data_IF_812077503224
#
_entry.id   IF_812077503224
#
_cell.length_a   1.000
_cell.length_b   1.000
_cell.length_c   1.000
_cell.angle_alpha   90.00
_cell.angle_beta   90.00
_cell.angle_gamma   90.00
#
_symmetry.space_group_name_H-M   'P 1'
#
loop_
_entity.id
_entity.type
_entity.pdbx_description
1 polymer ?
#
# COMPACT_ATOMS: atom_id res chain seq x y z
N UNK A 1 -29.73 27.92 -27.75
CA UNK A 1 -28.82 28.15 -27.08
C UNK A 1 -28.68 28.19 -25.92
N UNK A 2 -29.71 27.60 -25.06
CA UNK A 2 -30.06 27.31 -23.49
C UNK A 2 -29.36 26.04 -23.19
N UNK A 3 -29.82 25.28 -24.13
CA UNK A 3 -29.99 23.83 -23.73
C UNK A 3 -27.83 23.45 -23.58
N UNK A 4 -27.45 24.20 -24.48
CA UNK A 4 -25.53 23.79 -24.48
C UNK A 4 -24.85 24.40 -23.56
N UNK A 5 -25.57 25.50 -22.97
CA UNK A 5 -25.09 26.18 -21.54
C UNK A 5 -25.73 24.84 -20.73
N UNK A 6 -26.74 24.74 -20.63
CA UNK A 6 -27.10 23.27 -19.64
C UNK A 6 -25.73 22.58 -19.66
N UNK A 7 -25.83 21.67 -20.89
CA UNK A 7 -25.31 20.83 -20.97
C UNK A 7 -23.52 21.00 -20.61
N UNK A 8 -23.06 21.67 -20.80
CA UNK A 8 -22.02 22.53 -20.39
C UNK A 8 -21.61 22.60 -19.24
N UNK A 9 -22.73 22.95 -18.03
CA UNK A 9 -22.82 23.27 -16.95
C UNK A 9 -22.94 21.91 -16.23
N UNK A 10 -23.76 20.92 -16.96
CA UNK A 10 -23.69 19.71 -16.01
C UNK A 10 -22.54 18.57 -16.17
N UNK A 11 -21.77 19.21 -17.48
CA UNK A 11 -20.43 18.22 -17.55
C UNK A 11 -19.30 19.09 -16.50
N UNK A 12 -19.38 19.99 -16.62
CA UNK A 12 -18.62 20.71 -15.32
C UNK A 12 -19.04 20.00 -13.84
N UNK A 13 -20.36 19.77 -13.53
CA UNK A 13 -20.36 19.31 -12.20
C UNK A 13 -20.12 17.78 -12.08
N UNK A 14 -20.44 17.03 -13.22
CA UNK A 14 -19.62 16.24 -12.73
C UNK A 14 -18.27 15.62 -13.00
N UNK A 15 -17.80 16.42 -13.77
CA UNK A 15 -16.29 16.49 -13.44
C UNK A 15 -15.79 17.05 -12.18
N UNK A 16 -16.49 17.66 -11.82
CA UNK A 16 -15.81 18.17 -10.23
C UNK A 16 -16.21 17.09 -9.25
N UNK A 17 -17.16 16.32 -9.62
CA UNK A 17 -17.50 15.38 -8.71
C UNK A 17 -16.82 14.22 -8.78
N UNK A 18 -16.38 13.41 -9.77
CA UNK A 18 -15.13 12.72 -10.33
C UNK A 18 -14.40 13.07 -9.74
N UNK A 19 -13.44 14.64 -10.27
CA UNK A 19 -12.47 14.76 -9.47
C UNK A 19 -12.71 14.63 -7.76
N UNK A 20 -13.62 15.10 -7.09
CA UNK A 20 -13.97 15.17 -5.39
C UNK A 20 -13.75 13.29 -5.43
N UNK A 21 -14.21 12.56 -5.85
CA UNK A 21 -14.49 11.23 -5.84
C UNK A 21 -12.35 10.31 -6.13
N UNK A 22 -12.17 10.80 -6.95
CA UNK A 22 -11.06 10.47 -7.11
C UNK A 22 -9.54 10.67 -5.89
N UNK A 23 -9.83 11.80 -5.34
CA UNK A 23 -9.12 12.33 -4.67
C UNK A 23 -9.38 12.33 -3.22
N UNK A 24 -10.70 11.79 -2.85
CA UNK A 24 -11.14 11.71 -1.31
C UNK A 24 -9.75 9.83 -1.06
N UNK A 25 -9.74 10.21 0.20
CA UNK A 25 -9.16 8.90 0.65
C UNK A 25 -10.22 7.90 0.32
N UNK A 26 -9.69 6.26 0.10
CA UNK A 26 -9.65 5.14 0.22
C UNK A 26 -10.35 5.01 1.42
N UNK A 27 -11.28 4.59 2.09
CA UNK A 27 -11.67 4.15 3.27
C UNK A 27 -11.59 2.15 4.10
N UNK A 28 -10.51 1.86 4.59
CA UNK A 28 -10.28 0.74 5.07
C UNK A 28 -11.61 0.68 6.20
N UNK A 29 -12.37 -0.47 6.07
CA UNK A 29 -13.30 -0.82 7.06
C UNK A 29 -12.74 -2.14 7.42
N UNK A 30 -12.30 -2.41 8.57
CA UNK A 30 -11.92 -3.34 9.84
C UNK A 30 -13.16 -4.41 9.46
N UNK A 31 -12.45 -6.18 9.76
CA UNK A 31 -13.36 -6.62 10.23
C UNK A 31 -14.53 -6.53 11.45
N UNK A 32 -15.95 -6.54 11.41
CA UNK A 32 -16.38 -6.30 12.65
C UNK A 32 -15.70 -7.71 13.72
N UNK A 33 -15.74 -7.64 14.98
CA UNK A 33 -15.28 -8.22 16.00
C UNK A 33 -14.40 -9.82 15.59
N UNK A 34 -13.10 -9.07 15.24
CA UNK A 34 -12.29 -10.13 14.86
C UNK A 34 -11.87 -11.58 15.51
N UNK A 35 -11.61 -12.24 15.67
CA UNK A 35 -11.18 -13.53 16.93
C UNK A 35 -9.48 -12.99 16.94
N UNK A 36 -9.15 -13.11 18.43
CA UNK A 36 -8.03 -13.00 18.70
C UNK A 36 -7.56 -11.70 18.10
N UNK A 37 -8.29 -10.52 18.44
CA UNK A 37 -7.56 -9.09 17.47
C UNK A 37 -6.84 -8.51 18.13
N UNK A 38 -5.34 -8.51 16.66
CA UNK A 38 -4.20 -8.08 16.42
C UNK A 38 -4.04 -7.11 15.81
N UNK A 39 -3.59 -6.20 16.38
CA UNK A 39 -3.34 -4.41 15.68
C UNK A 39 -2.34 -4.67 14.78
N UNK A 40 -2.99 -4.28 13.11
CA UNK A 40 -1.71 -4.19 12.29
C UNK A 40 -1.61 -2.75 11.53
N UNK A 41 -0.76 -2.25 10.82
CA UNK A 41 -0.61 -1.25 10.66
C UNK A 41 -0.59 -0.18 9.04
N UNK A 42 -0.90 0.51 8.63
CA UNK A 42 -0.46 0.84 7.10
C UNK A 42 0.12 1.90 7.27
N UNK A 43 1.33 2.44 6.64
CA UNK A 43 1.89 3.24 6.67
C UNK A 43 1.75 4.11 5.68
N UNK A 44 1.62 5.59 5.61
CA UNK A 44 1.83 6.37 4.07
C UNK A 44 3.13 7.15 4.16
N UNK A 45 3.36 6.75 2.90
CA UNK A 45 4.53 7.34 2.64
C UNK A 45 4.34 8.18 1.50
N UNK A 46 3.19 9.00 0.93
CA UNK A 46 3.05 10.08 -0.08
C UNK A 46 2.30 9.66 -1.15
N UNK A 47 3.27 8.60 -2.03
CA UNK A 47 2.94 7.73 -3.23
C UNK A 47 2.35 6.76 -3.10
N UNK A 48 3.10 5.83 -2.09
CA UNK A 48 2.77 4.40 -1.65
C UNK A 48 2.61 4.31 -0.21
N UNK A 49 1.37 3.37 -0.01
CA UNK A 49 1.67 2.67 1.31
C UNK A 49 2.47 1.42 1.11
N UNK A 50 2.03 0.70 3.14
CA UNK A 50 2.93 0.12 3.62
C UNK A 50 2.50 -0.82 4.30
N UNK A 51 2.00 -2.39 4.59
CA UNK A 51 1.51 -2.85 5.23
C UNK A 51 2.63 -3.41 6.09
N UNK A 52 2.12 -3.17 7.79
CA UNK A 52 3.24 -3.59 8.83
C UNK A 52 2.38 -4.49 9.76
N UNK A 53 2.89 -5.46 9.95
CA UNK A 53 2.04 -6.82 10.82
C UNK A 53 3.00 -7.46 11.49
N UNK A 54 2.49 -7.65 12.82
CA UNK A 54 2.67 -8.32 14.15
C UNK A 54 3.44 -10.29 13.61
N UNK A 55 4.76 -9.97 13.92
CA UNK A 55 5.42 -11.37 13.83
C UNK A 55 5.65 -12.37 14.90
N UNK A 56 4.89 -11.67 15.90
CA UNK A 56 5.47 -12.50 17.10
C UNK A 56 6.45 -11.94 17.91
N UNK A 57 6.51 -12.21 19.23
CA UNK A 57 7.73 -11.99 20.28
C UNK A 57 7.79 -9.91 20.12
N UNK A 58 6.76 -9.31 20.10
CA UNK A 58 6.55 -7.84 19.66
C UNK A 58 7.53 -7.18 18.38
N UNK A 59 8.07 -8.01 17.43
CA UNK A 59 8.65 -7.70 16.09
C UNK A 59 7.21 -7.04 15.63
N UNK A 60 7.79 -5.99 14.62
CA UNK A 60 7.50 -5.70 13.51
C UNK A 60 7.29 -6.60 11.93
N UNK A 61 6.79 -6.60 11.11
CA UNK A 61 7.24 -6.68 9.69
C UNK A 61 6.81 -6.13 8.82
N UNK A 62 7.42 -5.07 8.03
CA UNK A 62 6.74 -4.40 7.19
C UNK A 62 6.87 -4.88 5.40
N UNK A 63 6.00 -4.47 4.52
CA UNK A 63 5.82 -5.09 3.14
C UNK A 63 5.76 -4.05 2.35
N UNK A 64 6.49 -3.62 1.40
CA UNK A 64 6.13 -2.91 0.46
C UNK A 64 5.88 -3.55 -1.05
N UNK A 65 5.41 -2.79 -1.93
CA UNK A 65 5.44 -3.40 -3.24
C UNK A 65 5.24 -2.21 -4.16
N UNK A 66 6.47 -2.39 -5.59
CA UNK A 66 6.55 -1.23 -6.29
C UNK A 66 7.24 -1.70 -7.48
N UNK A 67 7.38 -0.89 -8.51
CA UNK A 67 8.31 -1.35 -9.45
C UNK A 67 9.99 -1.39 -9.11
N UNK A 68 10.15 -2.39 -10.06
CA UNK A 68 11.80 -2.84 -9.67
C UNK A 68 12.92 -1.55 -9.85
N UNK A 69 12.72 -1.15 -10.96
CA UNK A 69 13.65 -0.06 -11.44
C UNK A 69 13.35 1.09 -10.60
N UNK A 70 11.82 1.71 -10.55
CA UNK A 70 11.53 2.74 -9.89
C UNK A 70 11.81 3.18 -8.57
N UNK A 71 11.26 2.18 -8.01
CA UNK A 71 11.23 1.73 -6.27
C UNK A 71 12.85 0.85 -6.11
N UNK A 72 12.73 0.24 -6.29
CA UNK A 72 14.42 -0.69 -5.80
C UNK A 72 14.89 -0.15 -6.32
N UNK A 73 15.68 0.14 -7.67
CA UNK A 73 17.13 0.60 -8.21
C UNK A 73 17.52 1.91 -7.86
N UNK A 74 15.91 2.60 -6.91
CA UNK A 74 16.13 4.58 -7.38
C UNK A 74 15.95 5.08 -8.80
N UNK A 75 15.66 4.47 -9.94
CA UNK A 75 15.79 5.05 -10.90
C UNK A 75 14.39 5.85 -11.44
N UNK A 76 14.27 6.90 -10.47
CA UNK A 76 13.09 7.97 -10.58
C UNK A 76 13.17 9.08 -11.32
N UNK A 77 13.92 8.70 -12.56
CA UNK A 77 13.72 9.64 -13.86
C UNK A 77 11.95 9.55 -14.70
N UNK A 78 11.96 10.44 -15.87
CA UNK A 78 10.52 10.27 -16.54
C UNK A 78 10.23 9.00 -17.22
N UNK A 79 11.55 8.59 -17.94
CA UNK A 79 11.37 7.66 -18.72
C UNK A 79 10.60 6.47 -17.55
N UNK A 80 11.59 6.05 -16.25
CA UNK A 80 11.05 5.03 -15.52
C UNK A 80 9.45 5.07 -14.85
N UNK A 81 9.91 6.27 -14.37
CA UNK A 81 7.97 6.92 -14.07
C UNK A 81 7.31 6.75 -14.98
N UNK A 82 7.11 7.05 -16.09
CA UNK A 82 6.22 6.58 -17.44
C UNK A 82 6.11 5.46 -17.82
N UNK A 83 6.92 4.07 -18.05
CA UNK A 83 7.64 2.83 -17.88
C UNK A 83 6.27 2.35 -17.14
N UNK A 84 6.92 2.65 -15.51
CA UNK A 84 6.16 2.44 -14.46
C UNK A 84 4.25 2.55 -14.63
N UNK A 85 4.07 3.41 -15.51
CA UNK A 85 2.58 3.84 -15.31
C UNK A 85 2.25 3.33 -16.68
N UNK A 86 3.04 2.85 -17.51
CA UNK A 86 2.36 2.72 -19.08
C UNK A 86 2.69 1.23 -19.28
N UNK A 87 3.71 0.41 -18.88
CA UNK A 87 3.76 -0.52 -19.48
C UNK A 87 3.94 -1.76 -18.49
N UNK A 88 3.29 -2.91 -18.25
CA UNK A 88 3.88 -4.12 -17.43
C UNK A 88 5.72 -4.06 -17.01
N UNK A 89 5.75 -3.38 -16.27
CA UNK A 89 7.48 -3.71 -15.51
C UNK A 89 7.43 -4.95 -14.64
N UNK A 90 9.00 -5.14 -14.06
CA UNK A 90 9.28 -6.07 -13.22
C UNK A 90 8.67 -5.49 -12.33
N UNK A 91 7.58 -6.15 -11.22
CA UNK A 91 7.53 -5.93 -9.82
C UNK A 91 8.74 -6.23 -8.85
N UNK A 92 8.42 -5.52 -7.58
CA UNK A 92 9.47 -5.95 -6.84
C UNK A 92 8.57 -5.76 -5.11
N UNK A 93 8.73 -7.19 -4.30
CA UNK A 93 8.69 -7.14 -3.14
C UNK A 93 9.89 -6.47 -2.28
N UNK A 94 9.45 -5.68 -1.25
CA UNK A 94 10.05 -5.07 -0.44
C UNK A 94 9.42 -5.50 1.18
N UNK A 95 10.62 -5.99 2.15
CA UNK A 95 11.03 -6.03 3.75
C UNK A 95 11.77 -5.45 4.28
N UNK A 96 11.05 -4.91 5.56
CA UNK A 96 12.02 -4.06 6.72
C UNK A 96 11.38 -4.83 8.13
N UNK A 97 12.27 -5.03 9.02
CA UNK A 97 11.83 -5.44 10.46
C UNK A 97 12.18 -4.12 11.41
N UNK A 98 11.01 -4.16 12.29
CA UNK A 98 11.29 -3.43 13.12
C UNK A 98 11.20 -4.47 15.00
N UNK A 99 11.89 -3.99 15.51
CA UNK A 99 12.12 -4.42 16.65
C UNK A 99 11.13 -4.30 17.68
N UNK A 100 9.93 -3.38 17.52
CA UNK A 100 8.85 -3.38 18.47
C UNK A 100 8.25 -1.89 17.57
N UNK A 101 6.89 -1.52 18.06
CA UNK A 101 5.84 -0.61 17.51
C UNK A 101 6.90 0.71 18.09
N UNK A 102 7.69 1.07 19.00
CA UNK A 102 8.47 2.21 19.53
C UNK A 102 9.17 2.64 18.25
N UNK A 103 10.04 1.62 17.71
CA UNK A 103 11.43 2.10 16.33
C UNK A 103 10.31 2.03 15.16
N UNK A 104 8.91 1.54 14.89
CA UNK A 104 8.02 1.97 14.21
C UNK A 104 7.29 3.37 14.00
N UNK A 105 7.24 3.78 15.22
CA UNK A 105 6.54 5.35 15.68
C UNK A 105 7.87 6.30 15.90
N UNK A 106 8.66 6.24 16.11
CA UNK A 106 9.92 6.87 16.03
C UNK A 106 10.46 7.20 14.72
N UNK A 107 10.06 6.60 13.50
CA UNK A 107 10.50 6.43 12.14
C UNK A 107 9.71 7.59 11.34
N UNK A 108 8.20 7.04 11.81
CA UNK A 108 6.95 7.35 11.10
C UNK A 108 7.33 8.92 11.39
N UNK A 109 7.49 9.55 12.92
CA UNK A 109 7.74 10.99 13.26
C UNK A 109 8.75 11.61 12.82
N UNK A 110 9.97 11.13 12.57
CA UNK A 110 10.82 11.35 12.03
C UNK A 110 11.00 12.00 10.13
N UNK A 111 10.12 11.64 9.49
CA UNK A 111 9.79 11.52 8.19
C UNK A 111 8.46 11.86 7.59
N UNK A 112 7.64 12.49 8.80
CA UNK A 112 6.29 13.32 8.96
C UNK A 112 5.48 12.36 7.82
N UNK A 113 5.20 10.68 8.27
CA UNK A 113 4.35 9.75 7.42
C UNK A 113 3.21 9.37 8.22
N UNK A 114 2.11 8.92 7.90
CA UNK A 114 0.85 8.83 8.47
C UNK A 114 0.96 7.51 8.79
N UNK A 115 0.50 7.23 10.61
CA UNK A 115 0.39 5.62 10.78
C UNK A 115 -0.90 5.21 11.07
N UNK A 116 -1.85 4.81 10.10
CA UNK A 116 -2.96 3.91 10.63
C UNK A 116 -3.28 2.77 11.21
N UNK A 117 -3.98 2.63 12.58
CA UNK A 117 -3.83 1.15 12.99
C UNK A 117 -5.45 1.01 12.95
N UNK A 118 -5.30 -0.78 12.79
CA UNK A 118 -6.76 -1.27 12.68
C UNK A 118 -6.39 -2.74 13.63
N UNK A 119 -7.82 -3.44 13.97
CA UNK A 119 -7.53 -4.36 14.46
C UNK A 119 -8.09 -5.76 13.16
N UNK A 120 -7.60 -6.64 13.52
CA UNK A 120 -7.70 -7.65 12.38
C UNK A 120 -7.71 -9.42 13.00
N UNK A 121 -8.13 -10.70 12.62
CA UNK A 121 -7.95 -11.81 13.39
C UNK A 121 -6.63 -12.58 13.25
N UNK A 122 -5.48 -12.82 14.51
CA UNK A 122 -4.85 -13.30 14.74
C UNK A 122 -4.46 -14.36 13.66
N UNK A 123 -5.05 -15.28 13.14
CA UNK A 123 -4.91 -16.21 12.06
C UNK A 123 -4.74 -15.40 10.99
N UNK A 124 -5.15 -14.71 10.50
CA UNK A 124 -5.32 -14.27 9.17
C UNK A 124 -3.92 -13.23 9.01
N UNK A 125 -3.38 -12.75 10.11
CA UNK A 125 -2.28 -12.16 10.32
C UNK A 125 -0.94 -13.38 9.51
N UNK A 126 -1.57 -14.60 11.18
CA UNK A 126 -0.06 -15.63 10.38
C UNK A 126 -0.05 -16.06 9.14
N UNK A 127 -1.45 -15.97 8.31
CA UNK A 127 -1.82 -16.61 7.08
C UNK A 127 -0.89 -15.93 5.95
N UNK A 128 -1.17 -14.79 6.51
CA UNK A 128 -0.63 -13.77 5.29
C UNK A 128 0.80 -13.00 5.33
N UNK A 129 1.30 -13.14 6.91
CA UNK A 129 2.86 -13.27 6.94
C UNK A 129 3.47 -14.49 5.99
N UNK A 130 2.99 -15.78 6.13
CA UNK A 130 3.25 -17.13 5.90
C UNK A 130 3.55 -17.05 4.16
N UNK A 131 2.80 -16.50 4.02
CA UNK A 131 2.38 -16.08 2.21
C UNK A 131 2.97 -14.68 1.76
N UNK A 132 3.20 -13.91 2.60
CA UNK A 132 4.58 -12.86 1.96
C UNK A 132 5.56 -13.46 2.56
N UNK A 133 6.34 -13.80 3.29
CA UNK A 133 7.97 -14.61 3.73
C UNK A 133 8.00 -15.31 2.30
N UNK A 134 6.94 -16.87 2.29
CA UNK A 134 7.36 -17.12 0.97
C UNK A 134 7.85 -16.63 -0.65
N UNK A 135 6.70 -15.66 -0.85
CA UNK A 135 6.63 -15.06 -1.56
C UNK A 135 8.17 -14.40 -2.04
N UNK A 136 8.35 -13.59 -0.83
CA UNK A 136 9.81 -13.01 -0.88
C UNK A 136 10.88 -14.07 -0.76
N UNK A 137 10.90 -14.76 -0.57
CA UNK A 137 11.89 -15.59 -0.07
C UNK A 137 12.39 -16.88 -1.14
N UNK A 138 11.12 -16.84 -2.33
CA UNK A 138 11.48 -17.47 -3.48
C UNK A 138 12.24 -16.82 -4.19
N UNK A 139 12.52 -15.35 -4.38
CA UNK A 139 13.46 -14.44 -4.89
C UNK A 139 14.45 -14.21 -4.46
N UNK A 140 14.33 -14.52 -3.31
CA UNK A 140 15.45 -13.82 -2.28
C UNK A 140 17.24 -13.90 -2.91
N UNK A 141 17.53 -14.47 -4.38
CA UNK A 141 18.45 -14.35 -4.91
C UNK A 141 18.87 -12.84 -5.67
N UNK A 142 17.87 -12.30 -5.75
CA UNK A 142 17.41 -11.11 -6.46
C UNK A 142 18.15 -9.71 -5.26
N UNK A 143 17.85 -10.02 -4.19
CA UNK A 143 17.87 -9.41 -3.13
C UNK A 143 19.06 -8.05 -3.30
N UNK A 144 18.14 -6.63 -2.84
CA UNK A 144 18.94 -5.58 -2.87
C UNK A 144 18.66 -4.39 -1.51
N UNK A 145 19.80 -4.14 -0.49
CA UNK A 145 19.11 -2.91 0.29
C UNK A 145 18.84 -1.81 -0.39
N UNK A 146 17.67 -1.03 -0.09
CA UNK A 146 17.43 0.29 -0.49
C UNK A 146 17.79 1.36 0.64
N UNK A 147 18.68 2.03 0.62
CA UNK A 147 19.28 3.05 2.04
C UNK A 147 18.26 4.04 1.86
N UNK A 148 17.51 4.51 0.62
CA UNK A 148 16.69 5.31 0.86
C UNK A 148 15.29 4.82 1.97
N UNK A 149 14.75 4.18 1.34
CA UNK A 149 13.78 3.24 2.11
C UNK A 149 14.10 2.41 3.48
N UNK A 150 15.13 1.86 3.86
CA UNK A 150 15.61 0.58 4.49
C UNK A 150 14.53 -0.51 4.57
N UNK A 151 14.21 -0.69 3.14
CA UNK A 151 13.78 -2.10 2.65
C UNK A 151 15.25 -2.77 1.74
N UNK A 152 15.27 -3.99 2.49
CA UNK A 152 15.48 -5.14 1.67
C UNK A 152 14.50 -5.52 0.67
N UNK A 153 14.77 -5.62 -1.04
CA UNK A 153 13.45 -5.63 -2.39
C UNK A 153 14.30 -7.04 -2.62
N UNK A 154 13.12 -7.41 -3.23
CA UNK A 154 13.55 -8.81 -4.38
C UNK A 154 12.42 -8.80 -5.22
N UNK A 155 13.21 -9.32 -6.59
CA UNK A 155 12.53 -9.01 -7.70
C UNK A 155 11.01 -10.12 -7.45
N UNK A 156 10.05 -9.65 -8.15
CA UNK A 156 8.55 -10.00 -7.49
C UNK A 156 8.08 -11.23 -9.08
N UNK A 157 7.63 -11.69 -8.98
CA UNK A 157 6.80 -12.60 -10.23
C UNK A 157 5.72 -12.09 -10.67
N UNK A 158 5.26 -10.78 -10.05
CA UNK A 158 3.92 -10.50 -10.53
C UNK A 158 4.50 -9.10 -10.93
N UNK A 159 3.90 -8.82 -12.43
CA UNK A 159 4.05 -7.27 -12.93
C UNK A 159 3.79 -5.96 -12.46
N UNK A 160 4.56 -5.19 -12.70
CA UNK A 160 3.87 -3.77 -11.82
C UNK A 160 3.10 -3.22 -13.24
N UNK A 161 1.88 -2.81 -12.72
CA UNK A 161 0.85 -1.97 -13.76
C UNK A 161 0.31 -0.55 -13.09
N UNK A 162 -0.10 0.37 -13.77
CA UNK A 162 -0.65 1.03 -13.46
C UNK A 162 -2.17 0.60 -12.75
N UNK A 163 -3.22 -0.90 -12.90
CA UNK A 163 -3.87 -1.19 -12.23
C UNK A 163 -3.38 -2.51 -11.43
N UNK A 164 -1.90 -2.97 -11.30
CA UNK A 164 -1.74 -3.72 -10.01
C UNK A 164 -0.45 -3.23 -9.94
N UNK A 165 -0.27 -1.71 -8.77
CA UNK A 165 0.24 -0.68 -8.22
C UNK A 165 0.63 -1.48 -7.27
N UNK A 166 1.58 -0.39 -6.34
CA UNK A 166 1.76 -0.73 -4.87
C UNK A 166 0.39 -0.32 -3.88
N UNK A 167 -0.31 0.40 -4.25
CA UNK A 167 -1.62 0.56 -3.67
C UNK A 167 -2.80 -0.15 -3.85
N UNK A 168 -2.92 -0.96 -4.88
CA UNK A 168 -3.69 -2.22 -5.14
C UNK A 168 -3.11 -3.35 -4.36
N UNK A 169 -1.59 -3.62 -4.41
CA UNK A 169 -1.59 -4.95 -3.63
C UNK A 169 -1.67 -4.26 -2.24
N UNK A 170 -1.45 -3.34 -1.51
CA UNK A 170 -2.24 -2.73 -0.42
C UNK A 170 -3.85 -3.38 0.09
N UNK A 171 -4.23 -3.05 -0.88
CA UNK A 171 -5.91 -3.69 -0.74
C UNK A 171 -5.94 -4.65 -1.15
N UNK A 172 -5.20 -5.90 -1.70
CA UNK A 172 -5.27 -7.12 -1.63
C UNK A 172 -5.20 -7.80 -0.66
N UNK A 173 -4.20 -7.45 0.42
CA UNK A 173 -3.79 -7.59 1.80
C UNK A 173 -4.32 -7.14 2.76
N UNK A 174 -4.90 -6.02 2.91
CA UNK A 174 -6.17 -5.71 3.13
C UNK A 174 -7.38 -6.80 3.24
N UNK A 175 -7.46 -7.55 2.16
CA UNK A 175 -8.92 -8.43 1.75
C UNK A 175 -8.75 -9.34 2.28
N UNK A 176 -7.14 -9.97 2.43
CA UNK A 176 -6.71 -11.73 2.75
C UNK A 176 -7.15 -11.39 4.46
N UNK A 177 -6.87 -10.14 5.31
CA UNK A 177 -7.38 -10.18 6.27
C UNK A 177 -8.80 -9.36 6.95
N UNK A 178 -9.59 -10.13 5.92
CA UNK A 178 -10.81 -9.72 5.94
C UNK A 178 -11.36 -8.25 6.20
N UNK A 179 -10.17 -7.40 5.44
CA UNK A 179 -10.84 -5.93 5.42
C UNK A 179 -11.72 -5.70 4.32
N UNK A 180 -12.61 -4.72 4.28
CA UNK A 180 -13.34 -3.58 2.97
C UNK A 180 -12.44 -2.60 2.46
N UNK A 181 -12.17 -1.97 1.29
CA UNK A 181 -12.01 -1.46 1.18
C UNK A 181 -12.75 -0.66 0.35
N UNK A 182 -13.22 1.05 0.24
CA UNK A 182 -14.00 1.51 -0.03
C UNK A 182 -13.56 2.72 -0.99
N UNK A 183 -13.53 2.97 -1.89
CA UNK A 183 -13.33 3.91 -2.74
C UNK A 183 -12.41 3.72 -3.65
N UNK A 184 -12.08 5.27 -4.62
CA UNK A 184 -10.58 4.69 -5.46
C UNK A 184 -9.49 4.94 -5.16
N UNK A 185 -8.97 3.61 -5.52
CA UNK A 185 -7.37 3.44 -4.81
C UNK A 185 -6.52 3.67 -5.93
N UNK A 186 -6.09 4.72 -6.23
CA UNK A 186 -4.66 5.07 -7.31
C UNK A 186 -4.13 5.67 -6.13
N UNK A 187 -4.06 5.85 -5.36
CA UNK A 187 -3.23 6.97 -4.14
C UNK A 187 -3.15 6.53 -2.93
N UNK A 188 -1.74 6.70 -2.05
CA UNK A 188 -1.73 6.21 -1.21
C UNK A 188 -2.71 6.91 0.00
N UNK A 189 -3.93 7.47 0.28
CA UNK A 189 -4.44 7.99 0.51
C UNK A 189 -6.28 7.14 1.40
N UNK A 190 -5.15 6.26 2.36
CA UNK A 190 -5.75 5.54 3.34
C UNK A 190 -7.13 6.50 4.30
N UNK A 191 -7.80 6.04 4.59
CA UNK A 191 -8.64 6.53 6.11
C UNK A 191 -8.93 5.04 6.51
N UNK A 192 -9.24 4.85 8.17
CA UNK A 192 -9.89 3.54 9.04
C UNK A 192 -11.08 4.10 9.04
N UNK A 193 -12.12 3.26 9.06
CA UNK A 193 -13.78 3.72 9.50
C UNK A 193 -13.72 3.18 10.92
N UNK A 194 -13.32 3.76 11.90
CA UNK A 194 -13.75 4.06 13.45
C UNK A 194 -15.45 3.32 13.48
N UNK A 195 -15.34 2.02 14.12
CA UNK A 195 -16.95 1.39 14.45
C UNK A 195 -17.73 2.39 15.80
#
# INVERSE_FOLDING_TARGET
MPLCRIAKFASIVVAFILLVWILSPATIVPPADPVEAIAIYVTDHGWHSRLVLPSGNGELIQYAYGDWNYFALNQQDLKNGLAALLLPTQGTLGRRKFSNIAELQQIIQQQDYTLLSLEVAQTKVTQLLKLLDERFNRNIATSIENPKTGLTLVKDDQKYTLLENSNHEIVEWLQDLDCQVDGFVMWANFRVKHS
#
